data_IF_585398605783
#
_entry.id   IF_585398605783
#
_cell.length_a   1.000
_cell.length_b   1.000
_cell.length_c   1.000
_cell.angle_alpha   90.00
_cell.angle_beta   90.00
_cell.angle_gamma   90.00
#
_symmetry.space_group_name_H-M   'P 1'
#
loop_
_entity.id
_entity.type
_entity.pdbx_description
1 polymer ?
#
# COMPACT_ATOMS: atom_id res chain seq x y z
N UNK A 1 -22.57 4.27 8.43
CA UNK A 1 -22.98 3.21 9.07
C UNK A 1 -24.41 2.84 9.61
N UNK A 2 -25.00 1.99 9.59
CA UNK A 2 -26.32 2.22 10.84
C UNK A 2 -26.18 2.36 12.65
N UNK A 3 -27.14 3.26 12.73
CA UNK A 3 -26.35 3.62 13.96
C UNK A 3 -26.09 5.20 13.87
N UNK A 4 -25.29 5.80 12.79
CA UNK A 4 -24.37 7.14 13.16
C UNK A 4 -25.02 7.79 12.67
N UNK A 5 -24.85 9.02 13.25
CA UNK A 5 -25.85 10.00 13.09
C UNK A 5 -25.51 10.85 11.15
N UNK A 6 -26.14 11.37 10.77
CA UNK A 6 -25.82 12.55 9.94
C UNK A 6 -24.48 13.59 9.67
N UNK A 7 -24.66 13.84 11.30
CA UNK A 7 -23.57 15.02 11.49
C UNK A 7 -22.21 14.49 11.71
N UNK A 8 -22.06 13.23 12.35
CA UNK A 8 -20.70 12.36 12.64
C UNK A 8 -20.55 12.08 11.27
N UNK A 9 -21.41 11.63 10.20
CA UNK A 9 -21.05 11.01 9.03
C UNK A 9 -20.46 12.11 8.11
N UNK A 10 -20.87 13.12 8.29
CA UNK A 10 -20.84 14.06 7.56
C UNK A 10 -19.04 14.52 7.82
N UNK A 11 -18.77 14.51 8.55
CA UNK A 11 -17.21 14.98 9.25
C UNK A 11 -16.18 13.59 8.60
N UNK A 12 -16.33 12.36 8.39
CA UNK A 12 -15.23 11.39 8.68
C UNK A 12 -14.74 11.46 6.84
N UNK A 13 -15.60 11.79 5.86
CA UNK A 13 -14.56 11.45 5.01
C UNK A 13 -13.62 12.14 4.26
N UNK A 14 -13.68 13.63 4.30
CA UNK A 14 -12.59 14.65 4.39
C UNK A 14 -11.15 14.72 5.25
N UNK A 15 -11.78 14.50 6.56
CA UNK A 15 -10.23 14.37 7.14
C UNK A 15 -9.71 13.27 6.59
N UNK A 16 -10.24 11.71 6.88
CA UNK A 16 -9.73 10.36 6.36
C UNK A 16 -9.06 10.47 4.79
N UNK A 17 -9.44 10.66 3.93
CA UNK A 17 -9.63 11.01 2.62
C UNK A 17 -8.03 11.87 2.58
N UNK A 18 -8.05 12.87 3.06
CA UNK A 18 -7.23 14.02 3.13
C UNK A 18 -5.85 13.27 3.07
N UNK A 19 -5.55 12.38 4.96
CA UNK A 19 -4.96 11.65 5.84
C UNK A 19 -4.32 10.68 4.76
N UNK A 20 -5.13 10.18 4.19
CA UNK A 20 -4.92 8.16 3.41
C UNK A 20 -3.79 9.08 2.13
N UNK A 21 -4.68 10.31 1.49
CA UNK A 21 -3.81 10.97 0.36
C UNK A 21 -2.54 11.29 0.58
N UNK A 22 -2.16 11.79 1.24
CA UNK A 22 -1.32 12.88 1.80
C UNK A 22 -0.01 11.69 1.97
N UNK A 23 -0.71 10.84 2.95
CA UNK A 23 0.41 10.08 3.83
C UNK A 23 0.74 8.74 3.06
N UNK A 24 -0.30 8.30 2.26
CA UNK A 24 -0.23 6.51 1.97
C UNK A 24 0.20 6.78 0.35
N UNK A 25 -0.79 7.28 -0.40
CA UNK A 25 -0.74 7.84 -1.91
C UNK A 25 0.62 8.52 -2.18
N UNK A 26 0.84 9.52 -1.56
CA UNK A 26 1.94 10.77 -1.68
C UNK A 26 2.80 10.51 -0.73
N UNK A 27 2.88 10.36 0.35
CA UNK A 27 4.14 10.23 1.23
C UNK A 27 4.84 8.85 0.81
N UNK A 28 4.13 7.84 0.56
CA UNK A 28 4.73 6.27 0.09
C UNK A 28 4.80 5.86 1.89
N UNK A 29 4.53 5.81 2.63
CA UNK A 29 4.39 5.32 4.31
C UNK A 29 4.03 4.04 4.46
N UNK A 30 4.81 2.91 4.59
CA UNK A 30 4.66 1.61 4.71
C UNK A 30 4.75 1.41 6.00
N UNK A 31 3.67 -0.27 5.91
CA UNK A 31 4.37 -0.57 7.65
C UNK A 31 5.43 -0.33 8.47
N UNK A 32 5.40 -0.36 9.51
CA UNK A 32 6.99 -0.18 10.29
C UNK A 32 7.54 1.19 9.62
N UNK A 33 6.65 2.03 8.89
CA UNK A 33 7.55 3.15 8.98
C UNK A 33 7.25 4.31 9.71
N UNK A 34 8.08 5.43 9.79
CA UNK A 34 7.26 6.21 10.89
C UNK A 34 7.01 7.96 10.52
N UNK A 35 6.14 8.34 10.50
CA UNK A 35 5.23 9.58 10.27
C UNK A 35 5.48 10.32 11.39
N UNK A 36 5.49 11.95 11.16
CA UNK A 36 5.73 13.23 11.78
C UNK A 36 4.34 13.64 10.80
N UNK A 37 3.25 14.01 11.87
CA UNK A 37 2.00 14.90 11.35
C UNK A 37 1.93 16.44 12.28
N UNK A 38 2.03 17.11 12.00
CA UNK A 38 1.54 17.89 12.33
C UNK A 38 0.48 18.50 12.90
N UNK A 39 -0.41 19.43 13.74
CA UNK A 39 -1.60 19.53 14.76
C UNK A 39 -2.35 18.17 14.54
N UNK A 40 -1.55 17.29 15.22
CA UNK A 40 -2.39 16.04 15.44
C UNK A 40 -3.61 15.91 16.25
N UNK A 41 -3.67 16.87 16.96
CA UNK A 41 -5.29 17.08 17.52
C UNK A 41 -6.40 17.53 16.50
N UNK A 42 -5.72 18.18 15.11
CA UNK A 42 -7.04 18.50 14.36
C UNK A 42 -7.78 17.42 13.76
N UNK A 43 -9.05 17.36 12.88
CA UNK A 43 -9.49 15.96 12.38
C UNK A 43 -8.93 15.19 11.26
N UNK A 44 -7.85 15.81 10.68
CA UNK A 44 -6.72 15.28 9.45
C UNK A 44 -5.52 14.68 10.48
N UNK A 45 -5.25 15.30 11.38
CA UNK A 45 -4.22 14.64 12.10
C UNK A 45 -5.13 13.30 13.18
N UNK A 46 -5.84 13.96 13.63
CA UNK A 46 -6.62 12.10 14.79
C UNK A 46 -7.09 11.15 13.38
N UNK A 47 -7.32 11.25 12.46
CA UNK A 47 -7.72 10.15 11.46
C UNK A 47 -6.24 9.65 10.93
N UNK A 48 -5.08 10.60 10.63
CA UNK A 48 -3.84 9.82 10.51
C UNK A 48 -3.43 9.32 11.50
N UNK A 49 -3.50 9.45 12.38
CA UNK A 49 -3.06 8.50 14.00
C UNK A 49 -3.85 7.19 14.07
N UNK A 50 -5.14 7.22 13.63
CA UNK A 50 -5.64 5.86 13.41
C UNK A 50 -5.24 5.45 12.53
N UNK A 51 -5.11 5.95 11.28
CA UNK A 51 -4.79 5.07 9.85
C UNK A 51 -3.53 4.56 10.38
N UNK A 52 -2.24 5.53 10.83
CA UNK A 52 -0.85 4.83 10.81
C UNK A 52 -1.00 3.82 12.00
N UNK A 53 -1.56 4.14 13.14
CA UNK A 53 -1.75 2.67 13.86
C UNK A 53 -2.73 1.37 13.30
N UNK A 54 -3.55 1.41 12.87
CA UNK A 54 -4.32 0.54 12.15
C UNK A 54 -3.28 -0.41 10.43
N UNK A 55 -1.95 0.42 10.19
CA UNK A 55 -1.54 0.32 9.13
C UNK A 55 -0.08 -0.58 10.01
N UNK A 56 -0.03 -0.19 11.15
CA UNK A 56 1.41 -0.89 11.71
C UNK A 56 2.19 0.14 11.89
N UNK A 57 2.21 1.29 11.23
CA UNK A 57 3.18 2.23 11.32
C UNK A 57 3.58 3.51 12.40
N UNK A 58 4.48 3.83 12.39
CA UNK A 58 4.56 4.71 14.00
C UNK A 58 4.69 5.82 13.49
N UNK A 59 3.37 6.66 14.34
CA UNK A 59 3.38 8.09 14.29
C UNK A 59 3.50 8.99 15.22
N UNK A 60 4.02 10.30 14.92
CA UNK A 60 4.73 11.25 15.66
C UNK A 60 3.79 12.55 15.31
N UNK A 61 3.20 13.35 16.48
CA UNK A 61 2.18 13.89 16.16
C UNK A 61 3.16 15.26 16.78
N UNK A 62 2.65 16.43 16.39
CA UNK A 62 2.70 17.92 17.06
C UNK A 62 1.27 18.41 17.50
N UNK A 63 0.97 19.08 18.85
CA UNK A 63 -0.30 19.33 19.00
C UNK A 63 0.16 20.76 20.22
N UNK A 64 -0.66 21.83 20.45
CA UNK A 64 -0.85 22.59 21.52
C UNK A 64 -0.81 21.39 22.81
N UNK A 65 -0.58 21.63 23.87
CA UNK A 65 -1.06 21.05 25.53
C UNK A 65 -2.54 20.80 25.08
N UNK A 66 -3.12 21.71 26.43
CA UNK A 66 -4.42 21.78 26.57
C UNK A 66 -4.76 23.34 26.21
N UNK A 67 -6.36 23.45 26.01
CA UNK A 67 -6.91 24.68 25.38
C UNK A 67 -8.04 24.58 26.46
N UNK A 68 -8.54 25.11 27.22
CA UNK A 68 -9.30 24.84 27.96
C UNK A 68 -9.52 23.79 29.12
N UNK A 69 -10.48 23.03 29.10
CA UNK A 69 -10.35 21.97 29.68
C UNK A 69 -9.96 20.55 29.17
N UNK A 70 -9.64 20.68 27.77
CA UNK A 70 -9.49 19.62 26.56
C UNK A 70 -7.80 19.23 26.96
N UNK A 71 -7.10 18.23 27.24
CA UNK A 71 -5.63 17.58 27.10
C UNK A 71 -5.21 16.75 25.54
N UNK A 72 -5.24 17.78 24.72
CA UNK A 72 -5.54 17.02 23.10
C UNK A 72 -4.00 16.75 23.71
N UNK A 73 -3.26 16.29 24.13
CA UNK A 73 -1.91 15.55 24.50
C UNK A 73 -2.58 13.79 24.97
N UNK A 74 -3.25 13.61 25.97
CA UNK A 74 -4.07 13.11 26.03
C UNK A 74 -4.88 12.10 24.79
N UNK A 75 -5.91 13.57 23.97
CA UNK A 75 -6.71 12.59 23.25
C UNK A 75 -5.40 12.02 22.70
N UNK A 76 -4.51 12.96 21.65
CA UNK A 76 -3.43 11.75 20.68
C UNK A 76 -3.27 10.76 21.38
N UNK A 77 -2.53 10.48 22.46
CA UNK A 77 -1.85 9.42 22.71
C UNK A 77 -3.04 8.09 22.87
N UNK A 78 -4.50 8.31 23.27
CA UNK A 78 -5.59 7.30 23.77
C UNK A 78 -5.92 7.07 22.32
N UNK A 79 -5.62 7.84 21.06
CA UNK A 79 -5.80 7.28 19.36
C UNK A 79 -4.62 6.30 19.54
N UNK A 80 -3.81 6.42 19.83
CA UNK A 80 -2.61 5.62 19.40
C UNK A 80 -1.35 6.46 19.04
N UNK A 81 -1.02 7.55 19.29
CA UNK A 81 -0.25 8.16 18.67
C UNK A 81 0.92 7.64 19.32
N UNK A 82 2.36 7.15 18.64
CA UNK A 82 3.95 6.76 19.21
C UNK A 82 4.48 7.87 20.33
N UNK A 83 4.70 9.23 19.49
CA UNK A 83 4.72 10.60 20.53
C UNK A 83 4.10 11.73 20.20
N UNK A 84 3.59 12.10 21.29
CA UNK A 84 2.73 13.50 20.75
C UNK A 84 4.07 14.49 21.84
N UNK A 85 4.14 15.68 20.66
CA UNK A 85 4.93 16.75 21.37
C UNK A 85 4.23 17.66 21.22
N UNK A 86 4.27 18.60 22.39
CA UNK A 86 4.18 19.72 22.78
C UNK A 86 4.95 21.02 22.61
N UNK A 87 4.25 21.03 21.51
CA UNK A 87 5.20 22.56 20.67
C UNK A 87 5.30 23.48 21.36
N UNK A 88 4.66 23.65 22.93
CA UNK A 88 4.17 24.95 23.32
C UNK A 88 5.78 25.11 24.29
N UNK A 89 6.08 23.88 24.23
CA UNK A 89 7.26 23.64 25.83
C UNK A 89 8.08 22.50 25.04
N UNK A 90 8.65 21.87 24.29
CA UNK A 90 9.35 20.97 24.05
C UNK A 90 9.81 21.51 22.10
N UNK A 91 10.76 21.54 21.91
CA UNK A 91 11.47 21.58 20.02
C UNK A 91 11.42 20.17 19.41
N UNK A 92 9.97 19.91 18.54
CA UNK A 92 9.19 18.78 18.26
C UNK A 92 11.01 18.47 17.11
N UNK A 93 11.83 18.89 16.32
CA UNK A 93 12.63 18.60 15.61
C UNK A 93 13.63 17.61 16.58
N UNK A 94 14.14 18.12 17.75
CA UNK A 94 14.84 17.54 19.12
C UNK A 94 13.94 15.67 19.52
N UNK A 95 12.95 16.51 19.66
CA UNK A 95 11.81 14.80 20.19
C UNK A 95 11.63 14.18 19.22
N UNK A 96 11.77 13.99 18.08
CA UNK A 96 11.62 13.55 16.60
C UNK A 96 13.16 13.14 16.31
N UNK A 97 14.11 13.92 16.83
CA UNK A 97 15.43 13.14 16.44
C UNK A 97 15.61 11.86 17.55
N UNK A 98 15.60 12.60 18.98
CA UNK A 98 15.88 11.26 19.55
C UNK A 98 14.69 10.06 20.08
N UNK A 99 13.40 10.34 19.59
CA UNK A 99 12.61 9.13 19.71
C UNK A 99 12.98 8.27 18.22
N UNK A 100 13.35 8.69 16.85
CA UNK A 100 13.84 7.66 16.22
C UNK A 100 15.34 7.63 16.01
N UNK A 101 16.08 7.67 16.97
CA UNK A 101 17.41 7.78 17.74
C UNK A 101 18.45 8.10 16.16
N UNK A 102 18.29 9.55 16.01
CA UNK A 102 18.96 10.30 14.69
C UNK A 102 18.32 9.83 12.98
N UNK A 103 17.88 8.84 12.90
CA UNK A 103 17.72 8.26 11.92
C UNK A 103 16.35 8.76 11.49
N UNK A 104 15.95 9.57 12.03
CA UNK A 104 14.75 10.57 11.21
C UNK A 104 13.33 9.78 10.60
N UNK A 105 12.04 10.30 9.78
CA UNK A 105 10.92 10.17 9.58
C UNK A 105 10.82 10.02 8.26
N UNK A 106 9.99 9.21 8.03
CA UNK A 106 10.00 8.61 6.63
C UNK A 106 9.13 8.95 5.39
N UNK A 107 8.21 9.71 5.86
CA UNK A 107 6.80 11.19 6.06
C UNK A 107 6.82 12.16 6.83
N UNK A 108 6.93 13.29 6.22
CA UNK A 108 6.05 14.34 7.11
C UNK A 108 5.38 15.39 6.61
N UNK A 109 3.81 15.23 7.23
CA UNK A 109 2.39 15.43 6.61
C UNK A 109 3.04 17.22 8.01
N UNK A 110 3.07 18.42 6.44
CA UNK A 110 2.88 19.73 7.20
C UNK A 110 1.66 20.31 6.92
N UNK A 111 1.16 20.99 7.40
CA UNK A 111 -0.12 22.09 7.13
C UNK A 111 0.27 23.33 8.19
N UNK A 112 1.49 23.57 8.35
CA UNK A 112 2.07 25.44 8.99
C UNK A 112 2.93 25.84 7.89
N UNK A 113 3.98 25.00 8.01
CA UNK A 113 4.54 25.50 6.55
C UNK A 113 5.03 26.70 7.00
N UNK A 114 6.09 27.57 5.69
CA UNK A 114 7.25 28.80 6.69
C UNK A 114 8.03 27.95 7.43
N UNK A 115 8.47 28.56 8.41
CA UNK A 115 9.51 28.23 9.58
C UNK A 115 9.95 26.88 9.70
N UNK A 116 8.68 25.99 9.40
CA UNK A 116 8.61 24.87 9.81
C UNK A 116 9.38 24.31 8.55
N UNK A 117 9.18 24.39 7.62
CA UNK A 117 9.46 23.60 6.27
C UNK A 117 11.15 23.66 6.33
N UNK A 118 12.31 24.13 7.10
CA UNK A 118 13.36 23.72 7.20
C UNK A 118 13.87 22.81 8.08
N UNK A 119 13.38 22.71 9.37
CA UNK A 119 12.80 21.91 9.98
C UNK A 119 12.54 20.81 9.99
N UNK A 120 11.58 20.79 9.21
CA UNK A 120 10.69 19.24 8.82
C UNK A 120 12.00 18.23 7.56
N UNK A 121 12.24 18.92 6.82
CA UNK A 121 13.30 18.60 5.75
C UNK A 121 14.16 17.53 6.66
N UNK A 122 14.88 18.51 7.76
CA UNK A 122 16.20 18.19 8.91
C UNK A 122 15.63 16.45 9.67
N UNK A 123 14.28 16.87 9.90
CA UNK A 123 13.39 15.55 10.23
C UNK A 123 13.56 14.41 9.40
N UNK A 124 13.37 14.91 8.03
CA UNK A 124 13.46 13.39 7.35
C UNK A 124 14.57 12.60 7.51
N UNK A 125 14.11 10.97 7.28
CA UNK A 125 14.89 9.99 7.13
C UNK A 125 15.71 10.27 5.71
N UNK A 126 17.24 10.09 5.64
CA UNK A 126 18.38 10.21 4.15
C UNK A 126 17.85 8.88 4.05
N UNK A 127 17.04 8.43 2.96
CA UNK A 127 16.61 7.35 1.85
C UNK A 127 18.05 6.99 0.99
N UNK A 128 18.76 6.15 1.90
CA UNK A 128 19.63 5.36 1.13
C UNK A 128 19.11 4.95 -0.08
N UNK A 129 18.35 5.30 -1.03
CA UNK A 129 18.13 4.49 -2.27
C UNK A 129 18.89 3.84 -2.36
N UNK A 130 19.34 3.05 -2.68
CA UNK A 130 20.36 1.75 -3.43
C UNK A 130 19.47 1.76 -4.30
N UNK A 131 20.25 2.61 -5.02
CA UNK A 131 20.02 2.18 -6.51
C UNK A 131 20.95 1.02 -7.64
N UNK A 132 20.06 -0.27 -7.28
CA UNK A 132 20.26 -1.50 -7.68
C UNK A 132 20.05 -0.85 -9.13
N UNK A 133 20.32 -0.57 -9.90
CA UNK A 133 20.69 -1.20 -11.42
C UNK A 133 20.63 -2.29 -11.82
N UNK A 134 18.99 -2.36 -11.82
CA UNK A 134 18.69 -3.81 -12.05
C UNK A 134 19.24 -3.57 -13.72
N UNK A 135 20.24 -5.09 -14.03
CA UNK A 135 20.89 -4.71 -15.21
C UNK A 135 19.46 -5.80 -15.78
N UNK A 136 19.07 -5.37 -16.90
CA UNK A 136 18.47 -5.56 -17.70
C UNK A 136 18.14 -6.74 -18.35
N UNK A 137 17.69 -7.86 -17.90
CA UNK A 137 17.83 -9.39 -17.93
C UNK A 137 16.51 -8.99 -18.90
N UNK A 138 17.70 -9.35 -20.21
CA UNK A 138 16.41 -9.30 -21.66
C UNK A 138 16.09 -11.02 -21.75
N UNK A 139 14.43 -10.89 -21.77
CA UNK A 139 14.21 -12.36 -21.81
C UNK A 139 14.90 -13.47 -22.02
N UNK A 140 14.97 -14.80 -21.41
CA UNK A 140 15.48 -15.67 -21.60
C UNK A 140 14.53 -16.79 -22.34
N UNK A 141 15.56 -16.50 -23.65
CA UNK A 141 14.94 -17.73 -24.81
C UNK A 141 14.78 -19.45 -24.00
N UNK A 142 13.42 -19.65 -23.65
CA UNK A 142 13.19 -21.27 -23.40
C UNK A 142 13.42 -21.62 -24.72
N UNK A 143 14.42 -22.28 -24.19
CA UNK A 143 15.21 -23.26 -25.28
C UNK A 143 14.08 -24.53 -25.17
N UNK A 144 13.07 -25.17 -26.41
CA UNK A 144 12.63 -26.52 -26.62
C UNK A 144 13.78 -27.41 -26.85
N UNK A 145 13.97 -28.01 -25.59
CA UNK A 145 14.50 -28.99 -25.68
C UNK A 145 14.23 -30.40 -26.33
N UNK A 146 15.17 -30.81 -28.26
CA UNK A 146 14.23 -31.84 -28.55
C UNK A 146 14.19 -33.05 -28.04
N UNK A 147 13.12 -33.85 -27.71
CA UNK A 147 13.34 -34.81 -27.07
C UNK A 147 13.51 -35.90 -28.65
N UNK A 148 14.62 -36.30 -28.76
CA UNK A 148 15.27 -37.37 -29.45
C UNK A 148 14.20 -38.50 -29.17
N UNK A 149 13.67 -39.62 -29.66
CA UNK A 149 12.31 -40.38 -29.81
C UNK A 149 13.70 -41.86 -30.13
N UNK A 150 13.85 -42.50 -29.35
CA UNK A 150 14.47 -43.86 -29.61
C UNK A 150 13.78 -44.79 -30.36
N UNK A 151 14.27 -45.34 -31.45
CA UNK A 151 14.15 -45.60 -32.48
C UNK A 151 13.29 -46.89 -32.00
N UNK A 152 12.11 -47.76 -32.76
CA UNK A 152 11.47 -48.66 -32.54
C UNK A 152 12.15 -49.80 -33.56
N UNK A 153 12.33 -50.62 -33.71
CA UNK A 153 12.87 -52.02 -34.33
C UNK A 153 11.78 -52.71 -35.13
N UNK A 154 11.83 -52.75 -36.59
CA UNK A 154 11.11 -54.34 -37.32
C UNK A 154 9.51 -54.10 -37.02
N UNK A 155 8.72 -54.46 -37.80
CA UNK A 155 8.34 -55.52 -38.68
C UNK A 155 8.18 -55.10 -39.99
N UNK A 156 8.06 -55.42 -41.20
CA UNK A 156 8.19 -55.61 -42.81
C UNK A 156 6.89 -55.91 -43.23
N UNK A 157 6.19 -54.60 -44.12
CA UNK A 157 5.19 -55.65 -45.10
C UNK A 157 5.13 -53.74 -46.00
N UNK A 158 5.24 -54.10 -47.23
CA UNK A 158 4.88 -52.90 -48.10
C UNK A 158 3.77 -53.25 -49.23
N UNK A 159 2.43 -51.79 -48.84
CA UNK A 159 1.70 -51.96 -50.01
C UNK A 159 0.81 -51.19 -50.42
N UNK A 160 1.05 -49.74 -51.56
CA UNK A 160 0.61 -49.21 -51.99
C UNK A 160 -0.33 -48.17 -51.83
N UNK A 161 -0.09 -46.57 -52.04
CA UNK A 161 -0.28 -46.51 -53.37
C UNK A 161 -1.38 -45.69 -53.22
N UNK A 162 -1.75 -44.56 -53.67
CA UNK A 162 -2.83 -43.41 -54.25
C UNK A 162 -3.84 -42.84 -52.87
N UNK A 163 -4.46 -41.49 -52.80
CA UNK A 163 -4.86 -40.56 -53.81
C UNK A 163 -4.75 -39.75 -53.33
N UNK A 164 -4.45 -38.23 -53.58
CA UNK A 164 -4.54 -37.12 -54.54
C UNK A 164 -6.11 -36.37 -53.73
N UNK A 165 -5.64 -34.93 -53.61
CA UNK A 165 -6.64 -34.03 -53.97
C UNK A 165 -8.00 -33.81 -52.67
N UNK A 166 -8.28 -32.96 -52.09
CA UNK A 166 -8.11 -31.48 -52.63
C UNK A 166 -8.68 -30.41 -51.66
N UNK A 167 -8.38 -29.04 -51.42
CA UNK A 167 -9.32 -27.93 -50.85
C UNK A 167 -9.83 -27.82 -49.60
N UNK A 168 -9.60 -27.26 -48.71
CA UNK A 168 -9.98 -25.36 -48.78
C UNK A 168 -11.61 -25.06 -48.30
N UNK A 169 -11.56 -25.01 -47.54
CA UNK A 169 -12.17 -23.65 -46.84
C UNK A 169 -12.46 -23.60 -45.19
N UNK A 170 -12.60 -22.64 -44.39
CA UNK A 170 -12.84 -22.38 -42.74
C UNK A 170 -13.89 -22.19 -42.09
N UNK A 171 -13.19 -22.22 -40.69
CA UNK A 171 -13.81 -21.30 -39.53
C UNK A 171 -15.52 -21.40 -39.67
N UNK A 172 -15.69 -21.84 -38.11
CA UNK A 172 -16.30 -21.37 -37.09
C UNK A 172 -16.72 -21.96 -35.59
N UNK A 173 -16.37 -21.12 -34.49
CA UNK A 173 -15.89 -21.94 -33.50
C UNK A 173 -17.32 -21.98 -32.75
N UNK A 174 -16.84 -23.21 -31.54
CA UNK A 174 -18.40 -23.49 -31.27
C UNK A 174 -18.97 -22.61 -29.76
N UNK A 175 -19.90 -22.41 -29.47
CA UNK A 175 -20.44 -21.95 -28.02
C UNK A 175 -20.81 -23.33 -27.17
N UNK A 176 -20.67 -23.60 -25.97
CA UNK A 176 -21.15 -24.43 -25.04
C UNK A 176 -22.36 -23.63 -24.28
N UNK A 177 -23.57 -24.12 -24.01
CA UNK A 177 -24.52 -24.86 -23.21
C UNK A 177 -24.11 -24.86 -21.77
N UNK A 178 -24.86 -23.78 -21.13
CA UNK A 178 -24.83 -24.52 -19.43
C UNK A 178 -25.95 -25.49 -19.03
N UNK A 179 -25.38 -26.45 -18.11
CA UNK A 179 -25.64 -27.62 -17.42
C UNK A 179 -26.49 -26.98 -15.94
N UNK A 180 -27.87 -26.39 -15.60
CA UNK A 180 -28.92 -26.92 -14.92
C UNK A 180 -28.83 -28.09 -14.09
N UNK A 181 -29.68 -27.56 -12.94
CA UNK A 181 -29.36 -27.73 -11.33
C UNK A 181 -30.09 -29.26 -10.77
N UNK A 182 -29.56 -29.27 -9.52
CA UNK A 182 -30.43 -30.33 -8.59
C UNK A 182 -30.13 -30.18 -7.12
N UNK A 183 -30.99 -29.47 -6.35
CA UNK A 183 -31.57 -30.13 -5.51
C UNK A 183 -31.71 -30.71 -4.47
N UNK A 184 -31.77 -31.79 -3.60
CA UNK A 184 -31.99 -30.24 -2.35
C UNK A 184 -31.42 -30.74 -0.57
N UNK A 185 -32.58 -31.15 0.62
CA UNK A 185 -32.19 -30.02 1.63
C UNK A 185 -31.90 -30.91 3.05
N UNK A 186 -32.03 -29.79 3.71
CA UNK A 186 -32.20 -29.68 5.46
C UNK A 186 -30.92 -30.93 6.17
N UNK A 187 -30.81 -30.53 6.99
CA UNK A 187 -30.38 -30.34 8.94
C UNK A 187 -30.00 -28.99 9.46
#
# INVERSE_FOLDING_TARGET
>A
PRGMSLVDAAAIPEVFITAWDALILQGGLTPGGTALVHAGASGVGTAAIQICRAMGARIIVTCSGARGSVDKVAACRALGASLVVDYTTHDFAKEVADFTQGRGVDVVLDVIGGDYTARNVACLARRVASFKWARWQAPQKTSTSHHSCPSAHQSRAPCCAHARKKRRLPCRRPSPKPCCPTSTPVC
#
